data_IF_367976727597
#
_entry.id   IF_367976727597
#
_cell.length_a   1.000
_cell.length_b   1.000
_cell.length_c   1.000
_cell.angle_alpha   90.00
_cell.angle_beta   90.00
_cell.angle_gamma   90.00
#
_symmetry.space_group_name_H-M   'P 1'
#
loop_
_entity.id
_entity.type
_entity.pdbx_description
1 polymer ?
#
# COMPACT_ATOMS: atom_id res chain seq x y z
N UNK A 1 17.91 0.61 41.28
CA UNK A 1 19.03 1.24 41.92
C UNK A 1 19.93 0.55 41.78
N UNK A 2 20.95 1.03 41.28
CA UNK A 2 22.58 1.23 40.95
C UNK A 2 23.33 2.18 40.65
N UNK A 3 24.10 2.99 41.77
CA UNK A 3 24.60 3.83 41.89
C UNK A 3 26.35 3.82 41.32
N UNK A 4 26.73 4.85 40.78
CA UNK A 4 28.26 4.99 40.33
C UNK A 4 29.05 5.95 40.54
N UNK A 5 30.06 6.03 41.51
CA UNK A 5 30.70 7.51 42.20
C UNK A 5 31.25 8.36 41.37
N UNK A 6 31.36 9.67 41.70
CA UNK A 6 32.48 10.55 41.17
C UNK A 6 33.56 10.63 42.58
N UNK A 7 34.92 11.09 42.51
CA UNK A 7 35.67 11.32 43.00
C UNK A 7 36.44 12.54 43.20
N UNK A 8 36.47 13.60 43.98
CA UNK A 8 36.93 14.91 44.61
C UNK A 8 38.14 14.85 44.49
N UNK A 9 39.04 15.79 44.35
CA UNK A 9 39.97 16.06 44.61
C UNK A 9 40.31 17.66 45.22
N UNK A 10 40.97 18.03 45.85
CA UNK A 10 41.04 19.22 46.46
C UNK A 10 41.88 20.30 45.51
N UNK A 11 41.94 21.48 45.70
CA UNK A 11 42.00 22.97 46.34
C UNK A 11 43.62 23.31 46.69
N UNK A 12 43.20 24.94 46.37
CA UNK A 12 44.19 25.64 47.09
C UNK A 12 45.32 26.12 45.53
N UNK A 13 45.11 27.24 45.75
CA UNK A 13 46.24 28.36 45.40
C UNK A 13 45.85 29.91 45.29
N UNK A 14 46.05 30.74 46.06
CA UNK A 14 45.53 31.78 45.84
C UNK A 14 46.29 33.37 45.58
N UNK A 15 45.59 34.32 44.86
CA UNK A 15 45.56 35.69 44.84
C UNK A 15 47.44 36.07 44.51
N UNK A 16 47.37 36.91 43.07
CA UNK A 16 48.33 38.06 42.97
C UNK A 16 47.62 39.03 41.89
N UNK A 17 47.89 40.24 42.23
CA UNK A 17 47.74 41.20 41.63
C UNK A 17 48.09 42.25 40.59
N UNK A 18 46.91 42.41 39.66
CA UNK A 18 47.43 44.15 38.52
C UNK A 18 48.30 43.77 37.67
N UNK A 19 47.93 44.37 36.30
CA UNK A 19 48.76 45.98 35.47
C UNK A 19 48.00 45.62 34.41
N UNK A 20 46.90 46.49 33.90
CA UNK A 20 47.18 47.39 32.28
C UNK A 20 47.12 46.84 31.11
N UNK A 21 45.93 46.86 30.17
CA UNK A 21 46.00 46.95 28.74
C UNK A 21 46.68 47.59 27.41
N UNK A 22 47.38 47.13 26.90
CA UNK A 22 46.50 46.71 25.75
C UNK A 22 46.54 46.04 24.63
N UNK A 23 45.81 45.65 24.01
CA UNK A 23 46.05 45.33 22.55
C UNK A 23 47.36 44.46 21.50
N UNK A 24 46.29 43.20 21.63
CA UNK A 24 47.08 41.99 20.65
C UNK A 24 45.75 41.73 20.05
N UNK A 25 45.16 42.11 18.75
CA UNK A 25 43.58 41.48 18.42
C UNK A 25 44.39 40.38 17.59
N UNK A 26 43.61 39.16 16.79
CA UNK A 26 44.15 38.24 15.95
C UNK A 26 44.55 37.28 17.14
N UNK A 27 44.13 36.06 17.37
CA UNK A 27 44.17 34.45 17.42
C UNK A 27 43.14 34.38 18.56
N UNK A 28 41.86 34.05 18.51
CA UNK A 28 41.09 33.05 18.87
C UNK A 28 39.93 33.28 18.85
N UNK A 29 39.08 32.99 17.62
CA UNK A 29 37.56 33.04 17.27
C UNK A 29 37.15 32.06 16.14
N UNK A 30 37.64 30.92 16.44
CA UNK A 30 37.28 29.53 15.83
C UNK A 30 36.87 28.25 16.87
N UNK A 31 36.05 28.32 17.75
CA UNK A 31 35.60 27.05 18.01
C UNK A 31 34.70 26.93 19.03
N UNK A 32 33.24 27.65 18.82
CA UNK A 32 32.17 27.25 19.32
C UNK A 32 30.93 27.93 18.35
N UNK A 33 30.50 27.36 17.26
CA UNK A 33 29.76 26.83 16.71
C UNK A 33 29.85 26.34 15.60
N UNK A 34 29.31 24.88 16.39
CA UNK A 34 28.72 24.10 14.91
C UNK A 34 28.27 23.00 15.74
N UNK A 35 27.08 23.38 16.89
CA UNK A 35 26.11 22.20 17.43
C UNK A 35 24.81 23.07 17.79
N UNK A 36 24.43 22.78 16.61
CA UNK A 36 22.40 22.84 16.80
C UNK A 36 21.95 22.55 15.70
N UNK A 37 21.97 20.90 15.12
CA UNK A 37 21.13 20.92 14.04
C UNK A 37 21.20 18.83 14.04
N UNK A 38 20.96 18.30 15.75
CA UNK A 38 21.40 17.13 15.54
C UNK A 38 19.91 16.47 16.26
N UNK A 39 18.81 16.71 15.35
CA UNK A 39 17.48 15.97 15.56
C UNK A 39 17.16 15.06 14.20
N UNK A 40 17.29 15.78 13.23
CA UNK A 40 17.44 15.09 11.98
C UNK A 40 18.37 13.90 11.92
N UNK A 41 19.98 14.23 11.89
CA UNK A 41 21.05 13.95 11.43
C UNK A 41 20.99 12.28 12.68
N UNK A 42 20.59 12.31 13.55
CA UNK A 42 20.52 11.09 14.87
C UNK A 42 19.00 10.22 14.21
N UNK A 43 18.63 9.85 13.49
CA UNK A 43 17.09 9.10 13.69
C UNK A 43 18.04 8.52 12.06
N UNK A 44 19.02 8.59 11.20
CA UNK A 44 19.85 8.37 10.11
C UNK A 44 20.82 7.00 10.22
N UNK A 45 20.96 7.73 11.53
CA UNK A 45 22.37 6.55 12.19
C UNK A 45 21.77 4.77 12.61
N UNK A 46 20.12 5.20 13.05
CA UNK A 46 20.16 3.56 13.16
C UNK A 46 18.02 3.51 12.58
N UNK A 47 18.78 3.78 11.20
CA UNK A 47 17.25 2.96 10.76
C UNK A 47 17.71 1.73 10.37
N UNK A 48 16.92 0.95 11.19
CA UNK A 48 16.57 -0.39 10.67
C UNK A 48 16.37 -0.87 9.29
N UNK A 49 17.18 -1.30 8.45
CA UNK A 49 16.21 -1.80 7.05
C UNK A 49 15.17 -2.42 7.07
N UNK A 50 14.82 -2.64 6.37
CA UNK A 50 13.40 -3.25 5.86
C UNK A 50 13.62 -5.03 5.52
N UNK A 51 12.84 -5.41 5.65
CA UNK A 51 12.99 -6.70 5.44
C UNK A 51 13.41 -7.01 3.77
N UNK A 52 13.21 -6.44 2.97
CA UNK A 52 13.47 -5.98 1.64
C UNK A 52 14.95 -5.93 1.87
N UNK A 53 15.02 -4.99 2.29
CA UNK A 53 16.60 -4.05 2.02
C UNK A 53 17.49 -4.68 2.96
N UNK A 54 17.40 -5.69 4.23
CA UNK A 54 17.97 -6.58 4.34
C UNK A 54 18.43 -7.59 3.81
N UNK A 55 17.49 -8.57 3.16
CA UNK A 55 17.65 -9.10 2.11
C UNK A 55 18.21 -9.22 1.06
N UNK A 56 18.09 -8.18 0.42
CA UNK A 56 18.55 -7.30 -0.71
C UNK A 56 20.09 -7.18 -0.58
N UNK A 57 20.34 -6.99 0.89
CA UNK A 57 21.90 -6.39 0.92
C UNK A 57 22.76 -7.83 1.43
N UNK A 58 21.86 -9.08 2.06
CA UNK A 58 22.23 -9.93 1.75
C UNK A 58 22.94 -11.10 0.42
N UNK A 59 21.98 -10.62 -0.63
CA UNK A 59 22.54 -10.88 -1.99
C UNK A 59 23.42 -10.08 -2.57
N UNK A 60 23.97 -8.97 -1.46
CA UNK A 60 24.96 -8.46 -2.25
C UNK A 60 26.08 -9.17 -1.07
N UNK A 61 26.18 -8.93 -0.07
CA UNK A 61 27.12 -9.60 0.48
C UNK A 61 27.37 -11.12 0.14
N UNK A 62 26.31 -11.84 -0.62
CA UNK A 62 26.72 -12.92 -1.04
C UNK A 62 26.86 -12.88 -2.64
N UNK A 63 27.66 -11.68 -3.03
CA UNK A 63 28.10 -11.42 -4.58
C UNK A 63 26.83 -12.52 -5.58
N UNK A 64 25.83 -12.50 -4.98
CA UNK A 64 24.38 -12.93 -6.10
C UNK A 64 23.59 -11.94 -7.19
N UNK A 65 23.91 -10.77 -6.53
CA UNK A 65 23.60 -9.86 -7.16
C UNK A 65 24.36 -9.42 -8.24
N UNK A 66 25.62 -10.02 -8.68
CA UNK A 66 26.09 -10.76 -10.05
C UNK A 66 25.66 -11.30 -10.86
N UNK A 67 24.97 -11.95 -10.51
CA UNK A 67 24.41 -13.32 -11.22
C UNK A 67 23.01 -12.89 -11.96
N UNK A 68 22.55 -13.68 -12.99
CA UNK A 68 21.58 -13.14 -13.85
C UNK A 68 20.14 -13.06 -12.59
N UNK A 69 20.13 -14.25 -11.89
CA UNK A 69 19.14 -14.05 -11.41
C UNK A 69 18.85 -13.02 -9.96
N UNK A 70 19.84 -12.94 -9.28
CA UNK A 70 20.22 -11.80 -8.17
C UNK A 70 20.14 -10.54 -9.07
N UNK A 71 20.33 -10.09 -10.31
CA UNK A 71 20.65 -8.56 -11.00
C UNK A 71 18.72 -8.62 -11.31
N UNK A 72 17.74 -9.79 -12.03
CA UNK A 72 16.83 -9.84 -11.78
C UNK A 72 15.88 -9.89 -10.90
N UNK A 73 16.44 -10.33 -9.72
CA UNK A 73 15.60 -9.53 -8.67
C UNK A 73 15.73 -8.09 -8.21
N UNK A 74 16.36 -7.74 -8.06
CA UNK A 74 16.92 -6.72 -7.89
C UNK A 74 15.92 -5.47 -8.89
N UNK A 75 16.16 -5.89 -9.96
CA UNK A 75 15.39 -4.74 -11.37
C UNK A 75 13.86 -5.15 -11.19
N UNK A 76 13.43 -6.47 -10.75
CA UNK A 76 12.11 -6.91 -10.00
C UNK A 76 11.35 -5.97 -9.37
N UNK A 77 11.81 -6.10 -8.12
CA UNK A 77 11.65 -5.09 -7.46
C UNK A 77 12.18 -3.52 -7.08
N UNK A 78 12.65 -2.66 -7.99
CA UNK A 78 12.44 -1.53 -8.61
C UNK A 78 11.73 -1.30 -10.01
N UNK A 79 11.25 -2.08 -10.72
CA UNK A 79 10.80 -1.74 -11.75
C UNK A 79 8.66 -2.02 -10.76
N UNK A 80 8.61 -2.84 -9.83
CA UNK A 80 7.65 -2.82 -9.26
C UNK A 80 7.16 -1.81 -8.55
N UNK A 81 7.62 -0.45 -8.23
CA UNK A 81 7.98 0.70 -8.08
C UNK A 81 7.27 1.58 -8.75
N UNK A 82 7.59 1.23 -10.62
CA UNK A 82 7.34 2.67 -11.27
C UNK A 82 6.42 1.70 -12.50
N UNK A 83 5.87 0.33 -12.31
CA UNK A 83 5.05 -0.13 -13.15
C UNK A 83 4.05 -1.24 -12.17
N UNK A 84 3.37 -0.36 -12.15
CA UNK A 84 2.18 -0.83 -10.84
C UNK A 84 0.63 -1.19 -11.45
N UNK A 85 0.03 -2.75 -11.20
CA UNK A 85 -1.29 -2.30 -11.01
C UNK A 85 -2.23 -1.62 -10.25
N UNK A 86 -2.98 -0.76 -11.46
CA UNK A 86 -4.21 0.21 -10.68
C UNK A 86 -5.19 -0.34 -9.75
N UNK A 87 -5.39 -0.90 -8.99
CA UNK A 87 -6.43 -0.93 -8.04
C UNK A 87 -7.59 -0.34 -7.31
N UNK A 88 -9.19 -0.71 -7.47
CA UNK A 88 -10.03 0.04 -6.86
C UNK A 88 -10.00 -0.59 -5.32
N UNK A 89 -10.30 -0.12 -4.37
CA UNK A 89 -9.84 -0.96 -2.80
C UNK A 89 -12.02 -0.66 -2.47
N UNK A 90 -12.10 -1.70 -1.64
CA UNK A 90 -11.36 -2.85 -1.33
C UNK A 90 -10.99 -4.00 -2.42
N UNK A 91 -9.70 -4.23 -2.53
CA UNK A 91 -8.98 -5.50 -3.25
C UNK A 91 -8.54 -6.51 -3.14
N UNK A 92 -8.95 -7.69 -3.99
CA UNK A 92 -8.32 -9.03 -3.14
C UNK A 92 -7.41 -9.61 -4.26
N UNK A 93 -6.68 -10.53 -4.92
CA UNK A 93 -6.17 -10.89 -5.83
C UNK A 93 -5.46 -12.41 -4.97
N UNK A 94 -5.32 -13.01 -5.51
CA UNK A 94 -4.38 -14.09 -5.74
C UNK A 94 -3.11 -14.32 -7.27
N UNK A 95 -1.87 -13.90 -6.61
CA UNK A 95 -1.29 -14.09 -7.66
C UNK A 95 -0.03 -15.02 -7.51
N UNK A 96 0.77 -15.73 -8.43
CA UNK A 96 1.54 -16.71 -8.30
C UNK A 96 3.44 -16.10 -8.64
N UNK A 97 4.53 -16.60 -8.01
CA UNK A 97 5.60 -16.41 -8.70
C UNK A 97 6.19 -17.55 -8.89
N UNK A 98 6.80 -17.21 -10.03
CA UNK A 98 8.01 -18.30 -10.25
C UNK A 98 9.17 -18.30 -9.93
N UNK A 99 10.12 -19.87 -9.72
CA UNK A 99 11.52 -19.61 -8.95
C UNK A 99 12.71 -19.42 -9.92
N UNK A 100 12.28 -19.64 -11.09
CA UNK A 100 13.27 -19.28 -12.61
C UNK A 100 12.88 -17.68 -13.35
N UNK A 101 11.71 -16.83 -12.58
CA UNK A 101 11.39 -15.84 -13.36
C UNK A 101 11.07 -14.85 -12.17
N UNK A 102 12.13 -14.15 -11.48
CA UNK A 102 12.08 -13.18 -10.32
C UNK A 102 11.19 -11.90 -10.79
N UNK A 103 10.19 -12.12 -10.06
CA UNK A 103 8.89 -10.70 -9.95
C UNK A 103 8.57 -10.18 -9.01
N UNK A 104 8.09 -9.16 -8.81
CA UNK A 104 7.37 -8.61 -7.83
C UNK A 104 5.73 -8.46 -8.25
N UNK A 105 5.12 -8.40 -7.68
CA UNK A 105 3.38 -8.02 -7.70
C UNK A 105 3.74 -6.49 -7.19
N UNK A 106 2.90 -5.72 -7.85
CA UNK A 106 2.59 -4.11 -7.59
C UNK A 106 1.37 -3.62 -8.10
N UNK A 107 0.88 -2.81 -6.69
CA UNK A 107 -0.20 -2.58 -6.59
C UNK A 107 -0.36 -0.95 -6.35
N UNK A 108 -0.55 -0.33 -7.08
CA UNK A 108 -1.52 1.15 -6.61
C UNK A 108 -2.80 1.55 -6.62
N UNK A 109 -3.00 2.18 -5.62
CA UNK A 109 -4.31 2.57 -4.79
C UNK A 109 -4.09 3.89 -4.50
N UNK A 110 -5.90 4.12 -3.87
CA UNK A 110 -5.96 5.88 -3.68
C UNK A 110 -6.52 5.06 -2.43
N UNK A 111 -5.69 5.86 -0.97
CA UNK A 111 -6.37 6.21 0.20
C UNK A 111 -6.74 7.59 0.38
N UNK A 112 -7.42 8.39 1.33
CA UNK A 112 -7.92 9.63 1.98
C UNK A 112 -7.27 9.67 2.83
N UNK A 113 -6.99 10.93 3.31
CA UNK A 113 -6.22 11.79 4.68
C UNK A 113 -7.06 11.13 6.12
N UNK A 114 -7.03 10.40 6.84
CA UNK A 114 -7.89 10.08 8.01
C UNK A 114 -8.16 8.44 7.89
N UNK A 115 -8.04 7.46 6.69
CA UNK A 115 -8.07 6.43 6.09
C UNK A 115 -6.67 5.63 6.92
N UNK A 116 -7.03 4.48 7.22
CA UNK A 116 -6.39 3.23 7.75
C UNK A 116 -6.60 2.23 6.53
N UNK A 117 -4.84 1.99 5.65
CA UNK A 117 -5.01 1.50 4.50
C UNK A 117 -4.54 -0.29 5.76
N UNK A 118 -4.66 -0.71 5.43
CA UNK A 118 -5.05 -2.43 5.85
C UNK A 118 -4.41 -3.64 5.04
N UNK A 119 -3.55 -3.70 4.99
CA UNK A 119 -2.91 -4.89 3.68
C UNK A 119 -3.04 -6.48 4.96
N UNK A 120 -3.43 -7.27 3.95
CA UNK A 120 -2.83 -8.62 4.69
C UNK A 120 -2.54 -9.40 3.24
N UNK A 121 -1.49 -10.37 3.05
CA UNK A 121 -1.03 -11.43 2.48
C UNK A 121 -1.46 -12.52 3.02
N UNK A 122 -1.86 -13.68 2.63
CA UNK A 122 -1.79 -14.82 3.16
C UNK A 122 -1.14 -15.60 1.50
N UNK A 123 0.01 -16.98 2.06
CA UNK A 123 0.24 -17.87 1.56
C UNK A 123 -0.52 -19.23 1.87
N UNK A 124 -0.27 -20.37 0.59
CA UNK A 124 -0.79 -21.61 0.72
C UNK A 124 -0.28 -22.60 1.92
N UNK A 125 -1.15 -23.42 2.47
CA UNK A 125 -0.32 -24.33 3.76
C UNK A 125 0.64 -24.95 2.79
N UNK A 126 1.68 -25.19 3.47
CA UNK A 126 2.96 -25.77 3.13
C UNK A 126 3.73 -25.00 2.16
N UNK A 127 3.78 -24.01 2.26
CA UNK A 127 4.44 -23.17 0.94
C UNK A 127 5.59 -22.48 1.90
N UNK A 128 6.85 -22.85 2.28
CA UNK A 128 8.12 -22.34 2.32
C UNK A 128 8.66 -21.27 2.17
N UNK A 129 7.70 -19.98 1.70
CA UNK A 129 8.21 -19.10 1.31
C UNK A 129 8.51 -17.47 1.81
N UNK A 130 9.41 -17.15 1.57
CA UNK A 130 9.65 -15.48 2.00
C UNK A 130 9.35 -14.92 1.34
N UNK A 131 8.35 -13.85 1.71
CA UNK A 131 7.84 -12.96 1.09
C UNK A 131 8.08 -11.39 2.13
N UNK A 132 8.53 -10.18 1.54
CA UNK A 132 8.47 -8.84 1.56
C UNK A 132 7.43 -8.14 0.90
N UNK A 133 7.06 -7.41 1.80
CA UNK A 133 6.06 -6.47 1.60
C UNK A 133 6.57 -4.62 2.58
N UNK A 134 6.30 -4.37 1.12
CA UNK A 134 6.76 -2.55 1.44
C UNK A 134 5.72 -1.91 1.03
N UNK A 135 5.36 -0.62 1.89
CA UNK A 135 3.99 0.20 1.01
C UNK A 135 4.94 1.41 1.59
N UNK A 136 4.92 2.21 0.40
CA UNK A 136 4.86 3.48 -0.18
C UNK A 136 4.21 4.51 -0.51
N UNK A 137 4.04 5.92 0.03
CA UNK A 137 4.12 6.84 -0.48
C UNK A 137 4.12 7.18 -1.94
N UNK A 138 3.28 8.22 -2.94
CA UNK A 138 3.75 8.36 -4.52
C UNK A 138 3.82 9.71 -4.30
N UNK A 139 4.66 10.45 -4.54
CA UNK A 139 4.50 12.13 -4.91
C UNK A 139 3.80 12.16 -5.79
N UNK A 140 3.22 13.37 -6.12
CA UNK A 140 2.23 14.01 -7.45
C UNK A 140 3.16 14.94 -8.32
N UNK A 141 4.29 15.35 -7.62
CA UNK A 141 5.65 15.73 -8.51
C UNK A 141 6.21 15.27 -9.56
N UNK A 142 6.80 15.45 -10.90
CA UNK A 142 7.61 14.26 -11.52
C UNK A 142 8.69 15.01 -11.19
N UNK A 143 9.83 14.21 -11.21
CA UNK A 143 9.91 12.95 -11.09
C UNK A 143 9.11 12.01 -10.05
N UNK A 144 8.26 10.85 -9.64
CA UNK A 144 7.30 10.39 -8.77
C UNK A 144 8.41 10.30 -8.35
N UNK A 145 8.99 10.54 -7.13
CA UNK A 145 9.27 9.92 -6.17
C UNK A 145 8.82 9.36 -5.24
N UNK A 146 9.12 8.33 -4.43
CA UNK A 146 8.47 6.85 -3.85
C UNK A 146 9.34 7.32 -2.35
N UNK A 147 8.10 7.57 -1.41
CA UNK A 147 8.52 7.86 0.02
C UNK A 147 8.05 6.48 0.90
N UNK A 148 9.05 5.57 1.27
CA UNK A 148 8.80 4.46 1.96
C UNK A 148 7.87 4.48 3.24
N UNK A 149 6.94 4.05 3.79
CA UNK A 149 6.18 4.31 4.86
C UNK A 149 6.16 3.18 6.10
N UNK A 150 6.35 1.98 5.44
CA UNK A 150 5.55 0.56 6.18
C UNK A 150 6.35 -0.33 5.47
N UNK A 151 6.57 -1.64 6.23
CA UNK A 151 6.92 -2.96 5.62
C UNK A 151 6.66 -3.82 6.39
N UNK A 152 6.37 -4.76 6.25
CA UNK A 152 6.12 -6.37 6.71
C UNK A 152 7.17 -7.71 5.83
N UNK A 153 7.11 -8.88 6.15
CA UNK A 153 7.67 -10.28 6.35
C UNK A 153 6.65 -11.27 6.50
N UNK A 154 7.41 -12.55 6.17
CA UNK A 154 6.36 -14.00 6.40
C UNK A 154 6.20 -13.94 7.75
N UNK A 155 7.00 -12.96 8.93
CA UNK A 155 6.74 -13.49 10.01
C UNK A 155 5.50 -12.56 10.41
N UNK A 156 5.22 -11.56 9.54
CA UNK A 156 3.51 -10.79 10.10
C UNK A 156 2.58 -10.85 8.99
N UNK A 157 3.28 -10.54 8.20
CA UNK A 157 2.26 -10.98 6.89
C UNK A 157 1.03 -10.16 6.16
N UNK A 158 1.16 -9.13 7.51
CA UNK A 158 0.29 -7.56 7.24
C UNK A 158 0.73 -6.18 8.01
N UNK A 159 0.78 -5.34 7.09
CA UNK A 159 0.71 -4.12 7.38
C UNK A 159 -0.65 -3.34 7.74
N UNK A 160 -0.51 -2.19 8.23
CA UNK A 160 -1.12 -1.37 9.09
C UNK A 160 -0.76 0.25 8.72
N UNK A 161 -1.29 1.06 8.01
CA UNK A 161 -0.71 2.42 7.56
C UNK A 161 -1.62 3.55 7.79
N UNK A 162 -1.44 4.24 8.46
CA UNK A 162 -2.22 6.04 8.55
C UNK A 162 -1.97 6.48 7.68
N UNK A 163 -3.41 6.95 6.70
CA UNK A 163 -2.83 8.15 5.64
C UNK A 163 -3.01 9.17 6.29
N UNK A 164 -1.90 10.07 6.56
CA UNK A 164 -1.62 11.34 6.63
C UNK A 164 -2.14 12.66 5.51
N UNK A 165 -1.78 12.27 4.26
CA UNK A 165 -1.62 13.24 3.19
C UNK A 165 -2.69 12.24 1.95
N UNK A 166 -3.42 12.70 1.20
CA UNK A 166 -4.05 12.45 -0.02
C UNK A 166 -3.12 11.94 -1.17
N UNK A 167 -2.77 11.57 -0.97
CA UNK A 167 -1.43 10.77 -1.49
C UNK A 167 -1.69 9.12 -2.46
N UNK A 168 -1.34 9.49 -3.61
CA UNK A 168 -1.58 7.72 -4.14
C UNK A 168 -0.36 6.83 -3.82
N UNK A 169 -0.64 5.59 -3.26
CA UNK A 169 -0.21 4.62 -2.15
C UNK A 169 0.19 3.48 -3.57
N UNK A 170 1.71 2.72 -3.15
CA UNK A 170 1.77 1.53 -3.67
C UNK A 170 2.64 0.38 -2.18
N UNK A 171 1.87 -0.79 -2.99
CA UNK A 171 1.93 -2.06 -2.40
C UNK A 171 2.72 -2.83 -3.21
N UNK A 172 4.40 -2.85 -2.49
CA UNK A 172 5.10 -4.80 -3.58
C UNK A 172 4.70 -4.93 -2.46
N UNK A 173 4.91 -6.54 -3.15
CA UNK A 173 5.00 -8.12 -2.41
C UNK A 173 6.03 -8.58 -3.74
N UNK A 174 7.26 -9.16 -3.06
CA UNK A 174 7.97 -9.88 -3.61
C UNK A 174 8.34 -10.83 -2.91
N UNK A 175 8.80 -12.32 -3.63
CA UNK A 175 9.48 -12.96 -2.79
C UNK A 175 11.19 -13.54 -2.51
N UNK A 176 11.28 -14.11 -1.54
CA UNK A 176 12.59 -14.68 -1.97
C UNK A 176 13.00 -15.36 -3.72
N UNK A 177 14.33 -15.16 -3.67
CA UNK A 177 15.00 -15.49 -5.07
C UNK A 177 14.83 -17.35 -4.89
N UNK A 178 14.85 -17.59 -6.02
CA UNK A 178 14.74 -19.28 -5.98
C UNK A 178 13.08 -20.22 -5.58
N UNK A 179 12.20 -18.95 -4.96
CA UNK A 179 10.92 -19.76 -4.42
C UNK A 179 9.97 -19.63 -5.93
N UNK A 180 9.18 -20.51 -5.76
CA UNK A 180 7.63 -20.82 -6.61
C UNK A 180 6.58 -20.75 -5.29
N UNK A 181 5.43 -19.80 -5.60
CA UNK A 181 4.31 -20.15 -4.92
C UNK A 181 3.30 -18.99 -4.86
N UNK A 182 2.64 -19.06 -4.69
CA UNK A 182 0.88 -18.36 -4.50
C UNK A 182 0.81 -17.52 -3.29
N UNK A 183 0.51 -16.66 -3.72
CA UNK A 183 -0.01 -15.95 -2.62
C UNK A 183 -1.77 -14.58 -2.90
N UNK A 184 -2.03 -14.82 -1.54
CA UNK A 184 -3.46 -13.99 -1.89
C UNK A 184 -3.21 -12.21 -0.82
N UNK A 185 -3.14 -11.26 -1.84
CA UNK A 185 -3.14 -10.26 -0.96
C UNK A 185 -5.00 -9.87 -1.33
N UNK A 186 -5.06 -9.02 0.02
CA UNK A 186 -5.78 -7.93 0.07
C UNK A 186 -5.56 -6.51 0.87
N UNK A 187 -6.36 -5.55 0.27
CA UNK A 187 -6.12 -4.13 0.39
C UNK A 187 -7.23 -3.78 0.52
N UNK A 188 -7.78 -3.13 1.95
CA UNK A 188 -8.98 -2.37 2.47
C UNK A 188 -8.00 -1.26 3.06
N UNK A 189 -9.60 -0.26 3.21
CA UNK A 189 -9.37 0.96 4.08
C UNK A 189 -10.30 0.63 5.35
N UNK A 190 -10.22 1.66 6.16
CA UNK A 190 -10.57 1.51 7.45
C UNK A 190 -10.50 3.16 8.25
N UNK A 191 -11.54 3.43 8.49
CA UNK A 191 -11.85 4.91 9.33
C UNK A 191 -10.45 4.45 11.00
N UNK A 192 -9.67 5.79 10.72
CA UNK A 192 -8.92 5.54 11.57
C UNK A 192 -9.60 6.27 12.97
N UNK A 193 -10.47 6.91 13.36
CA UNK A 193 -11.60 6.96 14.57
C UNK A 193 -12.74 6.17 14.81
N UNK A 194 -13.31 6.11 15.68
CA UNK A 194 -14.26 5.74 15.99
C UNK A 194 -15.68 6.42 16.06
N UNK A 195 -16.86 5.90 15.97
CA UNK A 195 -17.68 6.91 15.13
C UNK A 195 -18.01 7.54 16.78
N UNK A 196 -18.07 9.30 16.98
CA UNK A 196 -17.70 10.14 17.86
C UNK A 196 -19.40 10.08 18.31
N UNK A 197 -20.75 8.75 18.17
CA UNK A 197 -22.11 9.28 18.47
C UNK A 197 -22.73 7.78 18.98
N UNK A 198 -23.08 7.33 20.20
CA UNK A 198 -23.10 6.46 20.36
C UNK A 198 -24.81 5.45 19.56
N UNK A 199 -24.56 4.68 19.46
CA UNK A 199 -25.32 3.50 18.43
C UNK A 199 -25.83 4.61 16.91
N UNK A 200 -24.87 5.24 16.66
CA UNK A 200 -25.06 5.86 14.90
C UNK A 200 -23.78 5.49 14.23
N UNK A 201 -24.09 6.10 13.29
CA UNK A 201 -22.48 5.36 11.79
C UNK A 201 -22.78 6.42 10.88
N UNK A 202 -22.31 6.91 9.75
CA UNK A 202 -21.80 7.37 8.55
C UNK A 202 -23.42 7.75 7.98
N UNK A 203 -24.65 7.24 8.11
CA UNK A 203 -25.80 7.41 7.72
C UNK A 203 -26.36 8.30 8.26
N UNK A 204 -25.89 9.04 10.10
CA UNK A 204 -26.30 9.93 10.68
C UNK A 204 -25.44 11.43 10.40
N UNK A 205 -24.57 11.36 9.21
CA UNK A 205 -24.22 12.72 8.79
C UNK A 205 -25.09 13.18 7.72
N UNK A 206 -25.40 13.96 8.19
CA UNK A 206 -26.11 15.08 6.62
C UNK A 206 -25.72 16.24 6.71
N UNK A 207 -24.72 16.88 7.09
CA UNK A 207 -24.28 18.04 6.61
C UNK A 207 -22.96 17.75 6.53
N UNK A 208 -21.74 17.97 5.82
CA UNK A 208 -20.73 17.43 5.28
C UNK A 208 -19.39 18.46 5.39
N UNK A 209 -18.40 18.26 5.56
CA UNK A 209 -17.49 19.27 5.14
C UNK A 209 -17.35 20.10 4.06
N UNK A 210 -17.21 21.47 4.01
CA UNK A 210 -16.99 22.14 3.37
C UNK A 210 -18.73 23.09 2.60
N UNK A 211 -19.70 22.65 3.41
CA UNK A 211 -21.19 23.10 3.15
C UNK A 211 -21.30 24.65 3.63
N UNK A 212 -21.69 25.15 2.99
CA UNK A 212 -22.04 26.85 2.98
C UNK A 212 -22.71 27.02 4.24
N UNK A 213 -22.39 28.14 4.74
CA UNK A 213 -22.68 27.91 6.23
C UNK A 213 -22.88 30.02 6.34
N UNK A 214 -23.39 30.53 7.18
CA UNK A 214 -23.58 31.54 7.49
C UNK A 214 -24.37 32.75 5.62
N UNK A 215 -24.73 32.25 5.35
CA UNK A 215 -25.27 32.59 4.14
C UNK A 215 -24.08 32.41 2.73
N UNK A 216 -22.86 31.33 3.37
CA UNK A 216 -21.67 31.50 2.63
C UNK A 216 -20.81 32.18 2.86
N UNK A 217 -20.50 33.05 3.99
CA UNK A 217 -19.57 33.67 4.83
C UNK A 217 -18.48 33.16 5.36
N UNK A 218 -19.24 31.66 5.94
CA UNK A 218 -18.29 30.54 6.06
C UNK A 218 -18.14 29.04 5.35
N UNK A 219 -17.38 28.13 5.36
CA UNK A 219 -17.41 27.05 4.98
C UNK A 219 -17.20 25.96 6.40
N UNK A 220 -18.24 24.64 6.16
CA UNK A 220 -18.35 23.68 7.37
C UNK A 220 -16.98 23.23 7.39
N UNK A 221 -16.50 23.41 9.03
CA UNK A 221 -15.31 22.73 9.03
C UNK A 221 -15.37 22.15 10.00
N UNK A 222 -16.68 20.71 9.65
CA UNK A 222 -16.60 19.37 10.34
C UNK A 222 -17.76 18.52 9.55
N UNK A 223 -18.25 17.76 10.22
CA UNK A 223 -19.69 17.10 9.95
C UNK A 223 -20.76 17.30 11.13
N UNK A 224 -21.41 16.71 10.56
CA UNK A 224 -22.78 17.62 11.96
C UNK A 224 -23.68 15.86 11.55
N UNK A 225 -23.26 15.46 13.12
CA UNK A 225 -24.05 14.24 13.16
C UNK A 225 -25.43 14.40 13.82
N UNK A 226 -27.01 13.82 13.05
CA UNK A 226 -27.68 14.20 13.88
C UNK A 226 -27.95 12.95 14.90
N UNK A 227 -29.13 13.52 16.08
CA UNK A 227 -29.15 11.95 17.24
C UNK A 227 -30.06 13.02 18.19
N UNK A 228 -30.95 11.94 18.71
CA UNK A 228 -31.30 12.70 19.49
C UNK A 228 -31.27 13.32 20.77
N UNK A 229 -31.84 14.69 21.10
CA UNK A 229 -31.07 14.69 22.33
C UNK A 229 -31.14 14.41 23.60
N UNK A 230 -29.40 14.25 24.17
CA UNK A 230 -29.06 13.48 25.36
C UNK A 230 -28.47 12.48 25.08
N UNK A 231 -28.54 12.08 23.70
CA UNK A 231 -27.57 10.97 23.28
C UNK A 231 -25.65 10.97 23.55
N UNK A 232 -25.59 9.87 24.16
CA UNK A 232 -23.98 9.88 24.42
C UNK A 232 -22.90 10.10 23.23
N UNK A 233 -22.56 11.49 23.17
CA UNK A 233 -21.03 11.59 22.77
C UNK A 233 -19.93 11.26 23.01
N UNK A 234 -19.35 10.50 22.52
CA UNK A 234 -18.24 9.69 22.49
C UNK A 234 -16.70 10.05 22.25
N UNK A 235 -15.63 9.82 22.97
CA UNK A 235 -14.14 9.62 22.84
C UNK A 235 -13.98 9.05 21.32
N UNK A 236 -13.36 9.55 20.22
CA UNK A 236 -12.92 8.94 18.89
C UNK A 236 -11.95 8.74 18.93
N UNK A 237 -11.16 9.07 20.03
CA UNK A 237 -9.68 8.42 20.04
C UNK A 237 -9.10 8.17 21.89
N UNK A 238 -7.86 7.50 22.07
CA UNK A 238 -7.68 7.64 23.31
C UNK A 238 -6.97 8.91 23.35
N UNK A 239 -7.01 9.70 24.42
CA UNK A 239 -6.71 10.81 24.31
C UNK A 239 -7.02 12.00 25.87
N UNK A 240 -6.30 13.15 25.83
CA UNK A 240 -6.60 13.99 26.86
C UNK A 240 -7.67 15.03 26.59
N UNK A 241 -8.44 15.76 27.32
CA UNK A 241 -9.19 16.06 27.07
C UNK A 241 -8.34 17.89 27.18
N UNK A 242 -8.30 18.18 26.53
CA UNK A 242 -7.19 19.83 26.55
C UNK A 242 -8.18 21.27 26.65
N UNK A 243 -9.57 20.64 26.35
CA UNK A 243 -10.45 22.21 26.79
C UNK A 243 -12.11 21.57 27.07
N UNK A 244 -12.77 22.55 27.78
CA UNK A 244 -13.83 22.26 28.05
C UNK A 244 -14.34 23.54 28.17
N UNK A 245 -15.24 24.53 27.75
CA UNK A 245 -15.79 25.72 27.41
C UNK A 245 -16.98 25.85 26.98
N UNK A 246 -18.11 26.78 27.15
CA UNK A 246 -19.22 27.32 26.49
C UNK A 246 -18.51 28.50 25.42
N UNK A 247 -19.00 28.44 24.44
CA UNK A 247 -18.49 29.37 23.25
C UNK A 247 -19.93 30.29 22.16
N UNK A 248 -19.95 31.19 21.95
CA UNK A 248 -20.72 31.61 21.24
C UNK A 248 -20.94 30.94 19.86
N UNK A 249 -20.37 30.22 19.14
CA UNK A 249 -20.77 29.64 17.92
C UNK A 249 -21.00 28.32 18.33
N UNK A 250 -19.98 27.66 19.07
CA UNK A 250 -19.81 26.04 19.50
C UNK A 250 -21.16 25.67 20.38
N UNK A 251 -21.78 26.84 21.38
CA UNK A 251 -22.02 26.47 22.72
C UNK A 251 -21.08 25.62 23.24
N UNK A 252 -21.81 24.65 24.08
CA UNK A 252 -20.93 23.52 24.85
C UNK A 252 -20.16 22.98 24.34
N UNK A 253 -18.70 23.24 24.22
CA UNK A 253 -17.76 22.39 23.51
C UNK A 253 -16.63 21.38 24.18
N UNK A 254 -16.16 20.30 24.08
CA UNK A 254 -15.23 19.66 24.49
C UNK A 254 -14.17 19.29 23.18
N UNK A 255 -12.46 19.84 23.34
CA UNK A 255 -11.77 19.53 22.69
C UNK A 255 -10.82 18.13 23.20
N UNK A 256 -10.25 17.62 22.27
CA UNK A 256 -10.32 16.50 22.34
C UNK A 256 -8.61 16.31 22.21
N UNK A 257 -7.51 16.34 22.85
CA UNK A 257 -6.12 16.32 22.30
C UNK A 257 -5.86 14.51 21.95
N UNK A 258 -5.43 13.98 20.86
CA UNK A 258 -5.00 12.23 20.11
C UNK A 258 -4.10 12.55 20.75
N UNK A 259 -3.75 11.45 21.51
CA UNK A 259 -2.32 11.00 21.84
C UNK A 259 -1.23 10.29 21.23
N UNK A 260 -2.39 9.71 20.39
CA UNK A 260 -1.50 8.51 19.52
C UNK A 260 -1.01 9.10 18.19
N UNK A 261 -1.65 10.38 18.09
CA UNK A 261 -1.36 11.03 16.86
C UNK A 261 -1.72 12.57 16.80
N UNK A 262 -1.22 13.00 15.83
CA UNK A 262 -0.66 14.59 15.85
C UNK A 262 -2.07 15.35 15.73
N UNK A 263 -3.29 15.18 16.24
CA UNK A 263 -4.24 15.89 15.93
C UNK A 263 -5.37 16.37 17.34
N UNK A 264 -6.02 17.48 17.24
CA UNK A 264 -7.47 17.07 18.18
C UNK A 264 -8.71 17.37 17.87
N UNK A 265 -9.34 16.87 18.16
CA UNK A 265 -10.86 16.08 17.58
C UNK A 265 -11.92 17.59 18.70
N UNK A 266 -12.56 18.05 17.96
CA UNK A 266 -13.81 19.32 18.21
C UNK A 266 -14.88 18.65 18.55
N UNK A 267 -15.56 18.51 19.06
CA UNK A 267 -17.11 18.36 19.81
C UNK A 267 -17.66 19.25 20.30
N UNK A 268 -19.22 19.56 19.53
CA UNK A 268 -19.78 20.78 19.54
C UNK A 268 -21.29 20.81 19.43
N UNK A 269 -22.26 21.66 20.06
CA UNK A 269 -23.35 22.26 20.32
C UNK A 269 -24.03 20.91 21.55
N UNK A 270 -23.04 20.28 22.13
CA UNK A 270 -23.65 19.62 23.01
C UNK A 270 -24.50 19.88 24.63
N UNK A 271 -25.68 19.30 24.91
CA UNK A 271 -26.49 19.72 26.05
C UNK A 271 -25.67 19.85 26.84
N UNK A 272 -25.18 18.93 27.42
CA UNK A 272 -24.18 18.76 28.51
C UNK A 272 -22.56 18.36 28.56
N UNK A 273 -21.83 18.14 29.23
CA UNK A 273 -20.27 18.21 28.93
C UNK A 273 -20.28 17.58 30.19
N UNK A 274 -19.46 16.44 30.36
CA UNK A 274 -19.65 15.12 31.04
C UNK A 274 -17.95 15.08 32.04
N UNK A 275 -17.01 15.63 31.37
CA UNK A 275 -15.58 15.67 31.28
C UNK A 275 -15.02 17.02 31.90
N UNK A 276 -14.19 17.22 32.38
CA UNK A 276 -12.94 18.24 32.49
C UNK A 276 -12.05 18.51 32.16
N UNK A 277 -10.95 19.43 31.44
CA UNK A 277 -10.09 19.50 31.56
C UNK A 277 -8.47 18.67 31.81
N UNK A 278 -8.00 17.99 31.21
CA UNK A 278 -6.65 17.26 31.99
C UNK A 278 -7.27 16.09 32.16
N UNK A 279 -8.54 16.09 32.08
CA UNK A 279 -9.11 14.12 31.81
C UNK A 279 -8.35 13.25 31.20
N UNK A 280 -8.05 11.59 31.23
CA UNK A 280 -7.67 11.33 30.19
C UNK A 280 -8.66 9.86 29.72
N UNK A 281 -9.04 10.36 28.72
CA UNK A 281 -10.67 9.09 28.26
C UNK A 281 -9.86 8.15 27.18
N UNK A 282 -10.45 6.93 27.18
CA UNK A 282 -10.32 6.07 26.31
C UNK A 282 -11.54 6.22 25.26
N UNK A 283 -10.96 5.55 23.70
CA UNK A 283 -12.13 5.37 23.24
C UNK A 283 -13.44 5.10 23.56
N UNK A 284 -14.36 5.46 23.28
CA UNK A 284 -15.91 5.07 23.69
C UNK A 284 -16.40 5.71 24.98
N UNK A 285 -15.42 6.41 25.53
CA UNK A 285 -15.98 7.14 26.83
C UNK A 285 -16.78 8.65 26.57
N UNK A 286 -17.57 8.35 27.27
CA UNK A 286 -18.48 9.62 27.13
C UNK A 286 -18.20 11.28 27.74
N UNK A 287 -18.08 12.09 27.03
CA UNK A 287 -17.74 13.47 26.88
C UNK A 287 -18.51 13.97 27.16
N UNK A 288 -19.56 13.89 26.65
CA UNK A 288 -21.29 14.90 26.73
C UNK A 288 -21.88 14.33 25.90
N UNK A 289 -23.10 14.93 26.21
CA UNK A 289 -24.34 14.65 25.70
C UNK A 289 -24.67 15.58 24.41
N UNK A 290 -25.48 14.87 23.38
CA UNK A 290 -26.00 15.53 21.82
C UNK A 290 -26.98 16.80 22.30
N UNK A 291 -27.14 18.00 22.14
CA UNK A 291 -27.67 18.96 22.06
C UNK A 291 -28.12 20.26 20.93
N UNK A 292 -28.11 21.16 20.96
CA UNK A 292 -28.47 22.26 20.04
C UNK A 292 -27.28 23.34 20.48
N UNK A 293 -27.13 23.44 21.27
CA UNK A 293 -26.09 24.97 21.98
C UNK A 293 -25.44 25.38 21.07
N UNK A 294 -25.45 26.83 21.10
CA UNK A 294 -24.53 27.67 20.39
C UNK A 294 -25.63 28.38 19.37
N UNK A 295 -24.51 28.77 18.01
CA UNK A 295 -26.00 28.69 16.66
C UNK A 295 -26.61 27.64 16.42
N UNK A 296 -26.04 26.53 16.94
CA UNK A 296 -27.49 25.63 16.49
C UNK A 296 -28.92 25.35 17.23
N UNK A 297 -28.88 26.83 18.02
CA UNK A 297 -29.98 26.77 18.84
C UNK A 297 -31.21 26.66 17.60
N UNK A 298 -32.54 26.30 18.31
CA UNK A 298 -33.70 26.39 17.32
C UNK A 298 -33.48 25.28 15.81
N UNK A 299 -32.28 24.58 15.69
CA UNK A 299 -32.48 23.27 15.05
C UNK A 299 -32.11 22.53 15.46
N UNK A 300 -32.91 21.24 14.90
CA UNK A 300 -32.46 19.63 15.04
C UNK A 300 -31.14 19.29 16.23
N UNK A 301 -31.41 18.86 17.11
CA UNK A 301 -29.97 18.34 17.73
C UNK A 301 -29.24 17.43 16.60
N UNK A 302 -28.13 17.88 16.93
CA UNK A 302 -26.78 17.29 16.44
C UNK A 302 -25.77 17.24 16.97
N UNK A 303 -24.51 16.35 16.97
CA UNK A 303 -22.99 16.55 17.19
C UNK A 303 -22.49 17.42 15.64
N UNK A 304 -21.87 18.61 16.40
CA UNK A 304 -20.57 19.20 15.11
C UNK A 304 -19.31 18.10 15.32
N UNK A 305 -18.53 17.80 14.95
CA UNK A 305 -17.47 16.99 15.03
C UNK A 305 -16.32 17.47 13.64
N UNK A 306 -15.41 18.31 14.43
CA UNK A 306 -14.25 18.59 13.91
C UNK A 306 -12.92 17.52 14.05
N UNK A 307 -12.19 17.42 13.04
CA UNK A 307 -10.72 17.08 13.20
C UNK A 307 -9.90 18.63 12.97
N UNK A 308 -8.74 18.36 13.27
CA UNK A 308 -7.85 19.51 13.92
C UNK A 308 -6.30 18.62 13.26
N UNK A 309 -6.11 18.65 12.73
CA UNK A 309 -4.31 18.05 12.41
C UNK A 309 -3.11 19.20 12.34
N UNK A 310 -1.83 18.98 13.04
CA UNK A 310 -1.04 19.63 13.51
C UNK A 310 -0.52 20.38 12.26
N UNK A 311 -0.37 21.45 12.19
CA UNK A 311 0.35 22.79 10.82
C UNK A 311 -0.73 22.50 10.00
N UNK A 312 -1.61 22.02 9.71
CA UNK A 312 -3.24 21.74 8.59
C UNK A 312 -3.86 22.56 9.07
N UNK A 313 -4.54 22.60 10.58
CA UNK A 313 -5.63 23.23 10.65
C UNK A 313 -7.11 22.17 10.46
N UNK A 314 -8.05 22.57 10.60
CA UNK A 314 -9.50 22.24 10.23
C UNK A 314 -8.95 21.12 8.73
N UNK A 315 -9.42 19.81 8.74
CA UNK A 315 -9.41 18.63 7.81
C UNK A 315 -10.73 18.43 7.88
N UNK A 316 -11.25 17.26 6.73
CA UNK A 316 -12.40 16.94 6.40
C UNK A 316 -12.49 15.87 7.38
N UNK A 317 -13.50 15.27 7.98
CA UNK A 317 -13.32 14.42 9.42
C UNK A 317 -13.91 13.09 8.78
N UNK A 318 -14.98 13.24 7.81
CA UNK A 318 -15.50 11.89 6.95
C UNK A 318 -15.20 11.04 6.78
N UNK A 319 -13.75 11.08 6.21
CA UNK A 319 -13.09 9.92 6.50
C UNK A 319 -12.15 9.32 7.10
N UNK A 320 -12.50 10.08 8.19
CA UNK A 320 -11.55 9.63 9.67
C UNK A 320 -12.61 8.28 10.27
N UNK A 321 -13.92 8.87 10.24
CA UNK A 321 -15.24 8.21 10.62
C UNK A 321 -16.27 7.34 10.57
N UNK A 322 -16.41 7.90 8.93
CA UNK A 322 -17.27 6.99 8.35
C UNK A 322 -16.78 5.68 7.75
N UNK A 323 -17.48 3.89 8.39
CA UNK A 323 -17.31 2.98 8.52
C UNK A 323 -17.25 2.64 6.89
N UNK A 324 -15.92 2.46 6.13
CA UNK A 324 -16.00 2.08 4.36
C UNK A 324 -15.55 0.61 4.64
N UNK A 325 -15.56 -0.64 5.93
CA UNK A 325 -15.14 -1.53 5.68
C UNK A 325 -16.25 -2.58 4.75
N UNK A 326 -15.48 -3.12 3.74
CA UNK A 326 -16.17 -3.43 2.63
C UNK A 326 -15.36 -4.66 2.47
N UNK A 327 -15.62 -6.28 2.47
CA UNK A 327 -14.65 -7.43 2.49
C UNK A 327 -14.29 -7.10 0.39
N UNK A 328 -13.45 -7.34 -0.03
CA UNK A 328 -12.96 -7.17 -1.32
C UNK A 328 -13.97 -8.72 -1.84
N UNK A 329 -14.14 -8.34 -3.18
CA UNK A 329 -14.66 -9.54 -4.28
C UNK A 329 -13.79 -10.68 -3.78
N UNK A 330 -14.72 -12.19 -3.29
CA UNK A 330 -13.30 -13.21 -3.25
C UNK A 330 -12.82 -13.75 -4.66
N UNK A 331 -11.66 -14.13 -4.48
CA UNK A 331 -11.11 -14.71 -5.43
C UNK A 331 -11.69 -16.18 -5.59
N UNK A 332 -11.93 -16.67 -7.09
CA UNK A 332 -12.60 -17.61 -7.61
C UNK A 332 -12.37 -18.49 -8.88
N UNK A 333 -11.19 -17.86 -9.20
CA UNK A 333 -10.03 -18.61 -10.20
C UNK A 333 -9.54 -19.95 -9.26
N UNK A 334 -9.52 -20.86 -10.55
CA UNK A 334 -8.90 -21.90 -9.68
C UNK A 334 -7.35 -21.73 -10.04
N UNK A 335 -6.48 -22.16 -8.31
CA UNK A 335 -5.43 -21.55 -7.98
C UNK A 335 -4.26 -22.44 -8.84
N UNK A 336 -5.34 -23.63 -8.94
CA UNK A 336 -3.94 -24.77 -9.79
C UNK A 336 -3.52 -24.25 -11.15
N UNK A 337 -4.49 -22.99 -12.02
CA UNK A 337 -3.87 -22.89 -13.18
C UNK A 337 -2.99 -21.91 -12.67
N UNK A 338 -2.82 -21.29 -11.51
CA UNK A 338 -1.52 -20.09 -11.38
C UNK A 338 -0.20 -20.83 -12.14
N UNK A 339 0.73 -19.79 -12.50
CA UNK A 339 1.66 -19.90 -13.44
C UNK A 339 2.02 -20.71 -14.31
N UNK A 340 0.91 -22.07 -14.92
CA UNK A 340 0.66 -22.20 -16.02
C UNK A 340 0.35 -21.31 -17.14
N UNK A 341 0.93 -21.86 -18.56
CA UNK A 341 0.28 -21.36 -19.73
C UNK A 341 -1.12 -21.90 -19.78
N UNK A 342 -1.81 -21.02 -20.42
CA UNK A 342 -3.05 -21.30 -21.38
C UNK A 342 -3.70 -20.41 -22.45
N UNK A 343 -4.65 -21.14 -23.38
CA UNK A 343 -5.11 -20.13 -24.45
C UNK A 343 -6.64 -19.78 -24.22
N UNK A 344 -6.48 -19.45 -25.20
CA UNK A 344 -8.02 -18.34 -25.59
C UNK A 344 -8.80 -18.98 -25.95
N UNK A 345 -9.94 -19.61 -25.32
CA UNK A 345 -10.64 -20.72 -26.30
C UNK A 345 -11.70 -19.99 -27.36
N UNK A 346 -12.03 -18.64 -27.72
CA UNK A 346 -12.90 -17.82 -28.87
C UNK A 346 -11.93 -16.87 -29.10
N UNK A 347 -12.94 -16.63 -30.39
CA UNK A 347 -12.02 -15.21 -30.95
C UNK A 347 -12.37 -13.95 -30.42
N UNK A 348 -12.30 -12.85 -30.19
CA UNK A 348 -12.10 -11.66 -30.01
C UNK A 348 -12.29 -11.79 -28.45
N UNK A 349 -11.48 -12.14 -28.01
CA UNK A 349 -11.07 -12.16 -26.14
C UNK A 349 -10.64 -10.71 -26.17
N UNK A 350 -10.91 -9.78 -25.06
CA UNK A 350 -11.13 -8.48 -24.79
C UNK A 350 -10.33 -8.84 -23.47
N UNK A 351 -8.55 -8.57 -22.97
CA UNK A 351 -7.54 -8.49 -21.94
C UNK A 351 -7.86 -6.74 -21.74
N UNK A 352 -8.21 -6.57 -20.16
CA UNK A 352 -8.43 -5.42 -19.41
C UNK A 352 -7.38 -4.65 -19.06
N UNK A 353 -7.78 -3.80 -18.45
CA UNK A 353 -6.48 -3.24 -17.25
C UNK A 353 -7.14 -3.23 -15.75
N UNK A 354 -7.60 -4.26 -16.17
CA UNK A 354 -8.93 -4.14 -14.28
C UNK A 354 -10.12 -5.93 -14.48
N UNK A 355 -10.44 -6.29 -13.72
CA UNK A 355 -11.14 -7.44 -13.22
C UNK A 355 -12.18 -6.89 -13.83
N UNK A 356 -13.00 -6.14 -14.50
CA UNK A 356 -14.42 -5.90 -14.64
C UNK A 356 -14.88 -5.55 -16.26
N UNK A 357 -15.79 -6.05 -16.74
CA UNK A 357 -15.91 -5.78 -17.88
C UNK A 357 -16.12 -4.50 -18.47
N UNK A 358 -16.26 -3.65 -17.71
CA UNK A 358 -16.76 -1.51 -17.65
C UNK A 358 -14.99 -1.21 -18.14
N UNK A 359 -13.81 -1.73 -17.78
CA UNK A 359 -12.03 -1.69 -17.79
C UNK A 359 -11.86 -1.47 -19.17
N UNK A 360 -11.18 -0.56 -19.26
CA UNK A 360 -10.21 -0.13 -20.36
C UNK A 360 -9.71 -1.28 -21.11
N UNK A 361 -10.00 -1.38 -22.24
CA UNK A 361 -9.35 -2.73 -23.60
C UNK A 361 -8.20 -2.29 -23.52
N UNK A 362 -7.18 -3.14 -23.27
CA UNK A 362 -5.96 -3.45 -23.29
C UNK A 362 -5.44 -3.56 -24.57
N UNK A 363 -6.29 -4.71 -25.06
CA UNK A 363 -5.89 -5.66 -26.82
C UNK A 363 -6.44 -6.56 -26.71
N UNK A 364 -6.96 -7.19 -27.90
CA UNK A 364 -8.28 -8.35 -28.21
C UNK A 364 -7.54 -9.25 -29.10
N UNK A 365 -7.71 -10.50 -28.43
CA UNK A 365 -7.34 -12.14 -28.97
C UNK A 365 -7.79 -12.48 -29.78
N UNK A 366 -7.13 -13.66 -30.61
CA UNK A 366 -7.86 -14.67 -31.86
C UNK A 366 -8.07 -15.54 -30.83
N UNK A 367 -8.56 -16.45 -31.19
CA UNK A 367 -8.63 -18.14 -30.76
C UNK A 367 -6.97 -18.91 -30.83
N UNK A 368 -7.07 -19.57 -29.76
CA UNK A 368 -5.74 -20.29 -29.37
C UNK A 368 -4.54 -19.38 -29.49
N UNK A 369 -5.10 -18.10 -28.61
CA UNK A 369 -4.12 -17.32 -28.72
C UNK A 369 -2.79 -17.74 -27.06
N UNK A 370 -1.52 -17.83 -27.35
CA UNK A 370 -0.54 -18.68 -25.80
C UNK A 370 -0.89 -17.22 -25.16
N UNK A 371 -0.28 -17.38 -23.33
CA UNK A 371 -0.66 -16.70 -22.40
C UNK A 371 -0.36 -17.21 -20.98
N UNK A 372 0.35 -16.39 -20.43
CA UNK A 372 0.68 -17.16 -18.73
C UNK A 372 -0.46 -16.86 -18.02
N UNK A 373 -1.01 -17.67 -17.12
CA UNK A 373 -1.70 -16.69 -16.10
C UNK A 373 -0.86 -16.54 -14.87
N UNK A 374 -0.70 -15.24 -14.20
CA UNK A 374 0.04 -14.69 -13.79
C UNK A 374 -0.90 -14.94 -12.13
N UNK A 375 -2.56 -14.82 -12.08
CA UNK A 375 -2.95 -14.65 -10.57
C UNK A 375 -4.56 -14.52 -11.45
N UNK A 376 -5.42 -13.80 -10.73
CA UNK A 376 -6.70 -13.97 -10.73
C UNK A 376 -7.51 -12.79 -9.38
N UNK A 377 -8.51 -12.16 -9.52
CA UNK A 377 -9.28 -11.51 -8.93
C UNK A 377 -10.52 -11.48 -9.45
N UNK A 378 -11.65 -12.37 -8.54
CA UNK A 378 -12.72 -12.36 -8.18
C UNK A 378 -12.71 -13.52 -9.51
N UNK A 379 -13.65 -13.46 -10.56
CA UNK A 379 -13.31 -14.45 -12.02
C UNK A 379 -12.77 -14.71 -13.09
N UNK A 380 -11.77 -13.10 -12.62
CA UNK A 380 -10.75 -13.28 -13.83
C UNK A 380 -9.50 -13.48 -13.60
N UNK A 381 -8.71 -13.85 -15.04
CA UNK A 381 -7.63 -14.41 -14.39
C UNK A 381 -6.80 -13.03 -15.40
N UNK A 382 -6.13 -12.79 -14.26
CA UNK A 382 -4.26 -12.10 -14.78
C UNK A 382 -3.70 -12.74 -15.43
N UNK A 383 -3.35 -12.57 -16.63
CA UNK A 383 -2.59 -12.85 -17.93
C UNK A 383 -1.49 -12.43 -18.17
N UNK A 384 -0.29 -12.91 -18.51
CA UNK A 384 0.60 -12.00 -19.45
C UNK A 384 0.98 -12.17 -20.67
N UNK A 385 0.87 -11.93 -21.78
CA UNK A 385 0.89 -12.75 -23.14
C UNK A 385 2.66 -12.40 -23.02
N UNK A 386 3.26 -13.08 -24.50
CA UNK A 386 4.61 -13.32 -24.70
C UNK A 386 5.17 -12.08 -25.27
N UNK A 387 4.66 -11.11 -25.20
CA UNK A 387 4.93 -9.58 -25.95
C UNK A 387 5.44 -9.24 -24.55
N UNK A 388 5.06 -9.54 -23.02
CA UNK A 388 5.06 -8.45 -21.77
C UNK A 388 3.85 -8.06 -21.31
N UNK A 389 2.50 -7.96 -22.23
CA UNK A 389 1.37 -6.91 -21.93
C UNK A 389 0.81 -8.02 -21.21
N UNK A 390 0.25 -7.34 -20.11
CA UNK A 390 -0.51 -7.72 -19.21
C UNK A 390 -1.74 -7.10 -18.64
N UNK A 391 -2.47 -7.95 -17.89
CA UNK A 391 -4.21 -7.67 -17.93
C UNK A 391 -5.27 -8.50 -17.78
N UNK A 392 -6.44 -8.12 -17.50
CA UNK A 392 -7.25 -9.43 -16.87
C UNK A 392 -8.19 -9.62 -18.28
N UNK A 393 -8.89 -11.33 -18.06
CA UNK A 393 -9.88 -11.55 -18.88
C UNK A 393 -10.80 -12.30 -17.90
N UNK A 394 -11.68 -12.97 -18.36
CA UNK A 394 -13.12 -13.85 -17.74
C UNK A 394 -12.09 -15.51 -17.43
N UNK A 395 -12.53 -16.42 -16.80
CA UNK A 395 -12.09 -17.00 -16.42
C UNK A 395 -12.58 -18.32 -17.52
N UNK A 396 -13.36 -17.95 -18.04
CA UNK A 396 -14.38 -18.69 -19.04
C UNK A 396 -13.87 -18.68 -21.03
N UNK A 397 -13.60 -17.62 -21.05
CA UNK A 397 -12.24 -16.94 -21.72
C UNK A 397 -10.80 -17.97 -22.45
N UNK A 398 -10.66 -18.84 -20.84
CA UNK A 398 -9.43 -20.13 -21.18
C UNK A 398 -9.82 -20.93 -21.52
N UNK A 399 -8.74 -21.83 -22.35
CA UNK A 399 -8.47 -22.90 -21.93
C UNK A 399 -7.33 -23.54 -21.66
N UNK A 400 -6.94 -24.63 -21.09
CA UNK A 400 -5.88 -25.84 -20.55
C UNK A 400 -5.32 -26.62 -21.72
N UNK A 401 -3.80 -26.23 -21.41
CA UNK A 401 -2.91 -26.43 -22.91
C UNK A 401 -2.48 -28.50 -22.54
N UNK A 402 -3.69 -28.56 -22.06
CA UNK A 402 -3.60 -30.34 -21.69
C UNK A 402 -3.92 -31.13 -23.05
N UNK A 403 -5.01 -30.65 -23.99
CA UNK A 403 -5.22 -31.12 -25.10
C UNK A 403 -4.22 -29.94 -26.26
N UNK A 404 -3.74 -30.68 -27.05
CA UNK A 404 -2.77 -30.07 -28.10
C UNK A 404 -4.20 -29.50 -29.70
N UNK A 405 -3.55 -28.27 -30.04
CA UNK A 405 -4.72 -28.33 -30.98
C UNK A 405 -4.52 -29.01 -32.35
N UNK A 406 -3.51 -29.43 -32.66
CA UNK A 406 -2.27 -30.68 -33.44
C UNK A 406 -1.42 -31.58 -33.59
N UNK A 407 -1.44 -32.09 -34.07
CA UNK A 407 0.60 -32.65 -33.78
C UNK A 407 0.89 -32.25 -35.70
N UNK A 408 2.12 -31.85 -35.50
CA UNK A 408 3.00 -31.67 -36.23
C UNK A 408 3.98 -32.43 -36.81
N UNK A 409 4.24 -32.76 -38.03
CA UNK A 409 5.18 -34.10 -38.53
C UNK A 409 6.42 -32.89 -38.99
N UNK A 410 7.41 -32.85 -37.91
CA UNK A 410 8.59 -31.63 -39.38
C UNK A 410 9.14 -32.19 -40.37
N UNK A 411 9.20 -31.23 -41.05
CA UNK A 411 10.00 -31.53 -42.77
C UNK A 411 11.40 -31.58 -42.74
N UNK A 412 11.83 -30.86 -42.11
CA UNK A 412 13.13 -30.22 -41.51
C UNK A 412 13.94 -30.07 -40.19
N UNK A 413 14.88 -30.11 -39.98
CA UNK A 413 15.46 -29.61 -38.45
C UNK A 413 14.82 -28.52 -38.69
N UNK A 414 14.36 -27.93 -37.06
CA UNK A 414 14.09 -26.70 -36.95
C UNK A 414 14.56 -26.51 -35.18
N UNK A 415 14.68 -25.63 -34.85
CA UNK A 415 15.11 -24.60 -33.57
C UNK A 415 14.17 -23.70 -32.78
N UNK A 416 13.62 -24.43 -31.81
CA UNK A 416 12.74 -24.01 -31.16
C UNK A 416 13.29 -23.12 -30.67
N UNK A 417 12.45 -21.57 -29.80
CA UNK A 417 13.13 -20.46 -29.35
C UNK A 417 12.67 -20.50 -28.22
N UNK A 418 12.91 -19.80 -27.06
CA UNK A 418 12.13 -19.50 -25.89
C UNK A 418 11.40 -18.54 -25.65
N UNK A 419 11.06 -17.33 -26.69
CA UNK A 419 10.34 -16.27 -26.71
C UNK A 419 9.51 -16.00 -28.46
N UNK A 420 8.92 -15.57 -28.73
CA UNK A 420 7.99 -16.08 -30.24
C UNK A 420 8.50 -14.46 -30.21
N UNK A 421 9.92 -14.11 -30.68
CA UNK A 421 10.82 -12.92 -31.30
C UNK A 421 11.86 -13.67 -32.28
N UNK A 422 12.39 -12.79 -33.42
CA UNK A 422 13.42 -13.25 -34.25
C UNK A 422 14.57 -12.86 -33.56
N UNK A 423 14.79 -12.61 -32.18
CA UNK A 423 15.87 -12.30 -31.56
C UNK A 423 16.10 -13.16 -30.32
N UNK A 424 15.15 -14.34 -30.22
CA UNK A 424 15.04 -14.80 -28.80
C UNK A 424 15.84 -16.08 -29.17
N UNK A 425 16.91 -16.49 -27.81
CA UNK A 425 17.95 -17.96 -28.15
C UNK A 425 16.70 -19.19 -28.39
N UNK A 426 17.89 -19.82 -29.35
CA UNK A 426 17.57 -21.34 -29.40
C UNK A 426 17.60 -21.93 -28.10
N UNK A 427 16.64 -22.71 -28.05
CA UNK A 427 16.39 -23.67 -26.65
C UNK A 427 16.39 -24.89 -26.86
N UNK A 428 16.14 -25.87 -28.28
CA UNK A 428 16.63 -26.83 -28.85
C UNK A 428 15.89 -26.80 -29.87
N UNK A 429 17.12 -28.04 -30.50
CA UNK A 429 17.06 -28.44 -32.04
C UNK A 429 16.41 -29.63 -32.22
N UNK A 430 15.61 -29.47 -32.48
CA UNK A 430 14.71 -30.80 -33.18
C UNK A 430 14.69 -31.21 -34.50
N UNK A 431 15.42 -32.27 -34.73
CA UNK A 431 15.12 -33.02 -35.65
C UNK A 431 14.13 -33.76 -36.64
N UNK A 432 14.04 -33.71 -38.17
CA UNK A 432 13.32 -33.80 -39.27
C UNK A 432 12.57 -35.45 -38.69
N UNK A 433 11.89 -35.63 -38.88
CA UNK A 433 10.64 -36.58 -38.80
C UNK A 433 9.97 -36.87 -37.58
N UNK A 434 10.37 -35.73 -36.29
CA UNK A 434 9.98 -35.62 -34.81
C UNK A 434 8.40 -35.38 -35.32
N UNK A 435 7.82 -35.68 -34.07
CA UNK A 435 6.39 -34.88 -34.00
C UNK A 435 6.12 -34.10 -32.88
N UNK A 436 5.71 -33.15 -33.18
CA UNK A 436 5.52 -31.91 -32.19
C UNK A 436 4.08 -31.60 -31.65
N UNK A 437 3.91 -31.54 -30.80
CA UNK A 437 2.23 -31.27 -30.09
C UNK A 437 1.99 -29.92 -29.95
N UNK A 438 1.09 -29.02 -31.23
CA UNK A 438 1.07 -27.68 -31.23
C UNK A 438 0.00 -27.52 -30.24
N UNK A 439 0.20 -26.74 -28.97
CA UNK A 439 -0.73 -26.44 -28.04
C UNK A 439 -1.61 -25.23 -28.17
N UNK A 440 -0.60 -23.99 -28.19
CA UNK A 440 -1.05 -22.70 -28.23
C UNK A 440 -0.60 -22.17 -29.76
N UNK A 441 -1.32 -21.12 -30.02
CA UNK A 441 -0.56 -19.82 -31.26
C UNK A 441 -0.33 -18.30 -30.62
N UNK A 442 0.96 -17.93 -31.01
CA UNK A 442 1.04 -15.95 -30.99
C UNK A 442 1.73 -15.89 -31.84
N UNK A 443 0.99 -14.48 -32.86
CA UNK A 443 1.12 -13.83 -34.28
C UNK A 443 1.69 -15.12 -34.88
N UNK A 444 2.67 -15.22 -35.64
CA UNK A 444 3.52 -16.29 -36.02
C UNK A 444 4.15 -17.17 -35.80
N UNK A 445 4.05 -17.21 -34.54
CA UNK A 445 4.95 -18.38 -33.83
C UNK A 445 3.37 -19.92 -32.69
N UNK A 446 4.47 -20.71 -33.13
CA UNK A 446 3.36 -21.58 -32.68
C UNK A 446 4.09 -21.94 -31.01
N UNK A 447 3.38 -22.50 -30.25
CA UNK A 447 3.86 -22.88 -28.94
C UNK A 447 3.56 -24.25 -29.07
N UNK A 448 5.14 -25.15 -28.81
CA UNK A 448 5.18 -26.67 -28.94
C UNK A 448 4.99 -27.04 -27.30
N UNK A 449 4.54 -28.13 -27.44
CA UNK A 449 4.77 -28.93 -26.01
C UNK A 449 5.91 -29.86 -26.63
N UNK A 450 7.25 -29.79 -25.68
CA UNK A 450 8.08 -31.09 -25.51
C UNK A 450 8.16 -32.26 -24.53
N UNK A 451 8.66 -33.31 -25.09
CA UNK A 451 8.58 -34.80 -24.01
C UNK A 451 8.84 -34.63 -22.93
N UNK A 452 9.70 -33.41 -22.15
CA UNK A 452 9.92 -33.31 -20.67
C UNK A 452 9.01 -32.65 -20.53
N UNK A 453 7.87 -32.24 -20.89
CA UNK A 453 6.99 -31.15 -20.58
C UNK A 453 6.89 -29.99 -20.38
N UNK A 454 8.32 -29.45 -20.93
CA UNK A 454 8.36 -27.87 -21.37
C UNK A 454 7.93 -27.72 -22.63
N UNK A 455 7.82 -26.33 -22.97
CA UNK A 455 7.46 -25.52 -23.95
C UNK A 455 8.44 -24.59 -24.79
N UNK A 456 8.44 -24.58 -25.75
CA UNK A 456 9.29 -24.09 -27.06
C UNK A 456 8.33 -23.26 -28.04
N UNK A 457 9.04 -22.21 -28.56
CA UNK A 457 8.33 -21.48 -29.74
C UNK A 457 9.20 -21.84 -31.35
N UNK A 458 8.01 -22.37 -32.16
CA UNK A 458 8.18 -22.35 -33.54
C UNK A 458 7.88 -21.59 -34.25
N UNK A 459 8.37 -20.71 -35.60
CA UNK A 459 8.32 -20.32 -36.41
C UNK A 459 7.32 -21.25 -37.65
N UNK A 460 5.93 -20.21 -37.59
CA UNK A 460 5.02 -20.91 -38.76
C UNK A 460 5.95 -21.08 -40.06
N UNK A 461 6.63 -20.39 -40.39
CA UNK A 461 7.06 -21.02 -41.81
C UNK A 461 8.10 -21.87 -41.99
N UNK A 462 8.63 -22.19 -40.68
CA UNK A 462 9.71 -23.58 -40.65
C UNK A 462 9.10 -24.53 -40.12
N UNK A 463 7.59 -25.18 -39.90
CA UNK A 463 6.87 -26.09 -39.51
C UNK A 463 6.42 -27.29 -40.98
#
# INVERSE_FOLDING_TARGET
>A
MCYVKIPKAFMLLKNINRVIRPTFYFLFLTLFLASCGGKEAVKTIFQKRTPYEAYAHGLREAKLHRTTLGQAWLLAGQQALRDSVRVNLPFQETAYFRADKPTAGSYSFLAKHGELIDIKVTTRTQQDIKLFIDLFELSQTSPYETKHVAAADTTTLSLEYRVDENLPHLVRVQPELLHSGSYTITIITRPSLSFPVKGKNGKAIQSYWGAERDAGARRHEGVDIFASRGTPVLAAAKGIVSRVSNTPIGGKVVWLSDINNRQSLYYAHLDSQLVQAGQQVNIGDTLGLVGNTGNARGTVPHLHFGVYAFGQGAVDPFPFINDNRQQPTPVRVPEEQLGKWGRTAKNNITVRLAPTAKATAVTTLPKNTALQITGGAGNWFRVQLPNGLSGYLPQNSLESLTKPLRTEKLKTDVELVELPNMQAPPIALIKKDSTLAVVAIYAAYQLVKLTDGSYGWLLTTQS
#
